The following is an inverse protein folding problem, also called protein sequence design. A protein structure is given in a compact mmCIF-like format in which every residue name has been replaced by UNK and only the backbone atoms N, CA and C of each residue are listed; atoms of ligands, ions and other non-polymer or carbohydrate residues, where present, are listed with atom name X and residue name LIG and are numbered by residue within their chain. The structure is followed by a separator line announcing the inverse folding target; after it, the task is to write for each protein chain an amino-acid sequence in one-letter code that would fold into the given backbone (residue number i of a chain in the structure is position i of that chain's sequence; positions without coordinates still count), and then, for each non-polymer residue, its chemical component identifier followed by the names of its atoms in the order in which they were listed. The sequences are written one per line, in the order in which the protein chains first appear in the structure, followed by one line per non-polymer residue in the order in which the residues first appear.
data_IF_238776786674
#
_entry.id   IF_238776786674
#
_cell.length_a   1.000
_cell.length_b   1.000
_cell.length_c   1.000
_cell.angle_alpha   90.00
_cell.angle_beta   90.00
_cell.angle_gamma   90.00
#
_symmetry.space_group_name_H-M   'P 1'
#
loop_
_entity.id
_entity.type
_entity.pdbx_description
1 polymer ?
#
# COMPACT_ATOMS: atom_id res chain seq x y z
N UNK A 1 -41.92 -43.32 42.07
CA UNK A 1 -41.53 -42.11 42.11
C UNK A 1 -40.38 -41.75 40.83
N UNK A 2 -40.65 -40.52 39.99
CA UNK A 2 -40.05 -40.56 38.82
C UNK A 2 -39.00 -39.01 39.17
N UNK A 3 -37.41 -39.66 38.65
CA UNK A 3 -36.26 -38.71 38.76
C UNK A 3 -36.37 -37.75 37.33
N UNK A 4 -37.07 -36.69 36.98
CA UNK A 4 -36.79 -35.28 35.99
C UNK A 4 -35.90 -34.76 36.56
N UNK A 5 -34.64 -34.75 36.38
CA UNK A 5 -33.50 -33.73 36.53
C UNK A 5 -32.39 -34.07 35.52
N UNK A 6 -31.85 -33.01 34.85
CA UNK A 6 -30.51 -33.15 33.94
C UNK A 6 -30.80 -33.22 32.54
N UNK A 7 -31.53 -32.63 31.66
CA UNK A 7 -30.99 -32.77 30.46
C UNK A 7 -31.59 -31.09 30.22
N UNK A 8 -31.23 -29.86 31.06
CA UNK A 8 -31.64 -28.61 30.31
C UNK A 8 -30.56 -27.68 30.86
N UNK A 9 -28.87 -28.00 30.80
CA UNK A 9 -28.05 -26.64 30.55
C UNK A 9 -26.50 -27.47 29.50
N UNK A 10 -27.15 -27.75 28.02
CA UNK A 10 -26.11 -27.82 27.19
C UNK A 10 -26.53 -27.49 25.86
N UNK A 11 -27.74 -26.31 25.10
CA UNK A 11 -28.36 -26.00 24.38
C UNK A 11 -28.01 -24.40 24.27
N UNK A 12 -26.88 -23.74 25.33
CA UNK A 12 -27.01 -22.54 24.81
C UNK A 12 -25.50 -22.13 24.66
N UNK A 13 -24.57 -22.25 23.73
CA UNK A 13 -24.37 -21.25 22.66
C UNK A 13 -24.36 -21.03 21.43
N UNK A 14 -25.19 -21.41 20.33
CA UNK A 14 -24.75 -21.72 19.51
C UNK A 14 -26.39 -20.80 18.81
N UNK A 15 -26.51 -19.65 19.31
CA UNK A 15 -27.00 -18.64 18.59
C UNK A 15 -26.24 -17.57 18.81
N UNK A 16 -26.27 -17.14 18.08
CA UNK A 16 -26.18 -15.39 17.28
C UNK A 16 -24.09 -15.31 18.03
N UNK A 17 -23.14 -15.92 16.81
CA UNK A 17 -22.10 -14.96 16.12
C UNK A 17 -22.29 -14.86 14.62
N UNK A 18 -23.55 -14.63 14.30
CA UNK A 18 -23.29 -13.81 12.69
C UNK A 18 -21.94 -12.77 12.52
N UNK A 19 -21.00 -13.19 12.57
CA UNK A 19 -19.60 -12.38 12.66
C UNK A 19 -19.55 -12.20 10.87
N UNK A 20 -19.87 -10.95 10.60
CA UNK A 20 -19.27 -10.26 9.75
C UNK A 20 -17.87 -10.67 8.56
N UNK A 21 -17.55 -11.51 7.84
CA UNK A 21 -16.09 -10.63 7.74
C UNK A 21 -15.51 -9.35 7.43
N UNK A 22 -16.67 -8.24 8.09
CA UNK A 22 -16.19 -6.96 7.56
C UNK A 22 -15.41 -6.17 8.78
N UNK A 23 -14.64 -5.69 8.96
CA UNK A 23 -13.50 -4.90 9.73
C UNK A 23 -14.53 -3.38 10.21
N UNK A 24 -15.45 -3.54 10.89
CA UNK A 24 -15.78 -1.98 11.59
C UNK A 24 -14.20 -0.76 11.68
N UNK A 25 -13.70 0.08 10.98
CA UNK A 25 -12.51 0.94 11.25
C UNK A 25 -13.04 2.07 12.32
N UNK A 26 -14.22 2.36 11.85
CA UNK A 26 -15.03 3.62 12.39
C UNK A 26 -14.62 3.99 14.01
N UNK A 27 -14.21 3.04 14.70
CA UNK A 27 -13.84 3.19 16.67
C UNK A 27 -12.96 3.54 16.27
N UNK A 28 -11.60 2.72 15.13
CA UNK A 28 -10.19 2.81 15.87
C UNK A 28 -9.75 3.57 15.05
N UNK A 29 -10.43 4.31 13.60
CA UNK A 29 -9.88 5.24 12.78
C UNK A 29 -9.92 6.38 13.60
N UNK A 30 -11.39 6.64 14.49
CA UNK A 30 -12.01 8.11 14.55
C UNK A 30 -11.23 8.66 15.66
N UNK A 31 -10.39 8.13 16.12
CA UNK A 31 -9.52 8.96 17.03
C UNK A 31 -8.88 10.32 17.22
N UNK A 32 -8.47 10.84 15.65
CA UNK A 32 -8.14 12.28 15.51
C UNK A 32 -8.64 12.78 13.93
N UNK A 33 -9.13 11.81 13.53
CA UNK A 33 -9.70 12.30 12.11
C UNK A 33 -11.50 12.35 11.90
N UNK A 34 -11.99 13.85 12.62
CA UNK A 34 -13.06 13.48 11.64
C UNK A 34 -13.00 14.33 10.02
N UNK A 35 -13.63 13.45 9.48
CA UNK A 35 -13.06 13.07 7.89
C UNK A 35 -12.93 14.72 6.94
N UNK A 36 -11.67 14.50 6.47
CA UNK A 36 -11.31 16.16 6.15
C UNK A 36 -12.57 17.09 5.41
N UNK A 37 -13.02 16.32 5.00
CA UNK A 37 -14.24 17.28 4.36
C UNK A 37 -15.57 17.66 5.34
N UNK A 38 -15.76 16.92 7.26
CA UNK A 38 -16.25 17.67 8.30
C UNK A 38 -15.21 18.43 8.92
N UNK A 39 -13.87 18.64 8.43
CA UNK A 39 -13.26 19.96 8.70
C UNK A 39 -13.20 21.25 7.78
N UNK A 40 -13.39 20.77 6.95
CA UNK A 40 -13.58 21.63 5.68
C UNK A 40 -15.36 22.36 5.48
N UNK A 41 -16.07 21.37 6.51
CA UNK A 41 -18.06 21.28 6.23
C UNK A 41 -18.48 23.07 6.07
N UNK A 42 -17.54 23.94 6.97
CA UNK A 42 -17.73 25.45 6.84
C UNK A 42 -17.53 25.93 5.65
N UNK A 43 -16.82 25.40 5.05
CA UNK A 43 -16.34 26.32 3.90
C UNK A 43 -16.56 25.59 2.41
N UNK A 44 -18.10 25.56 1.85
CA UNK A 44 -18.10 25.07 0.13
C UNK A 44 -17.30 24.84 -0.74
N UNK A 45 -16.36 25.92 -0.75
CA UNK A 45 -15.66 26.17 -2.34
C UNK A 45 -14.10 24.94 -1.85
N UNK A 46 -14.51 25.11 -0.59
CA UNK A 46 -12.74 24.53 0.26
C UNK A 46 -13.27 22.77 -0.04
N UNK A 47 -14.56 22.47 0.28
CA UNK A 47 -14.96 21.09 0.31
C UNK A 47 -14.81 20.51 -1.93
N UNK A 48 -15.11 21.70 -2.07
CA UNK A 48 -15.03 21.33 -3.57
C UNK A 48 -13.78 20.84 -4.37
N UNK A 49 -12.61 21.95 -4.12
CA UNK A 49 -11.44 21.87 -3.86
C UNK A 49 -11.10 20.68 -3.74
N UNK A 50 -10.98 20.51 -2.21
CA UNK A 50 -10.68 19.13 -1.67
C UNK A 50 -11.45 17.83 -2.83
N UNK A 51 -12.55 17.73 -3.17
CA UNK A 51 -13.21 16.69 -3.92
C UNK A 51 -12.66 17.11 -5.32
N UNK A 52 -12.47 18.00 -5.84
CA UNK A 52 -11.69 17.75 -7.14
C UNK A 52 -10.27 16.87 -7.45
N UNK A 53 -9.65 17.69 -6.37
CA UNK A 53 -8.21 17.05 -5.90
C UNK A 53 -7.96 15.43 -5.47
N UNK A 54 -9.05 15.09 -4.99
CA UNK A 54 -8.73 13.55 -4.44
C UNK A 54 -9.16 12.59 -5.73
N UNK A 55 -10.24 12.91 -6.43
CA UNK A 55 -10.08 12.60 -7.63
C UNK A 55 -9.62 12.55 -9.09
N UNK A 56 -8.53 12.95 -8.70
CA UNK A 56 -7.23 13.43 -9.77
C UNK A 56 -6.01 12.61 -9.20
N UNK A 57 -5.12 12.55 -10.31
CA UNK A 57 -3.48 11.98 -9.77
C UNK A 57 -2.87 13.52 -10.03
N UNK A 58 -1.61 13.55 -9.72
CA UNK A 58 -1.12 14.59 -8.93
C UNK A 58 0.62 14.92 -10.07
N UNK A 59 0.32 14.66 -11.67
CA UNK A 59 1.44 14.10 -12.28
C UNK A 59 1.39 16.00 -13.12
N UNK A 60 0.58 17.00 -13.03
CA UNK A 60 0.67 18.50 -13.62
C UNK A 60 0.14 18.18 -15.07
N UNK A 61 -0.57 16.90 -15.37
CA UNK A 61 -0.95 16.74 -16.55
C UNK A 61 -2.58 17.26 -15.77
N UNK A 62 -3.04 18.55 -16.33
CA UNK A 62 -4.58 18.48 -16.70
C UNK A 62 -4.75 17.59 -17.60
N UNK A 63 -5.55 16.16 -16.82
CA UNK A 63 -6.62 15.31 -17.67
C UNK A 63 -7.48 16.30 -17.69
N UNK A 64 -7.86 16.77 -19.46
CA UNK A 64 -8.58 17.14 -19.34
C UNK A 64 -10.32 16.54 -19.65
N UNK A 65 -10.76 16.92 -18.16
CA UNK A 65 -12.45 17.17 -17.97
C UNK A 65 -12.81 17.89 -19.41
N UNK A 66 -12.74 17.49 -20.22
CA UNK A 66 -13.68 17.76 -21.69
C UNK A 66 -14.52 16.59 -21.58
N UNK A 67 -15.74 16.51 -20.83
CA UNK A 67 -16.39 15.59 -21.11
C UNK A 67 -17.45 17.07 -22.51
N UNK A 68 -17.33 16.03 -23.20
CA UNK A 68 -18.32 16.50 -24.60
C UNK A 68 -20.00 16.40 -23.79
N UNK A 69 -20.09 17.52 -23.92
CA UNK A 69 -21.50 17.50 -22.91
C UNK A 69 -22.46 17.59 -23.95
N UNK A 70 -23.15 15.77 -24.31
CA UNK A 70 -23.92 15.67 -24.55
C UNK A 70 -24.58 14.08 -24.52
N UNK A 71 -25.23 13.68 -23.07
CA UNK A 71 -25.98 12.22 -22.91
C UNK A 71 -26.77 12.89 -21.99
N UNK A 72 -28.13 13.16 -21.91
CA UNK A 72 -29.16 13.10 -21.07
C UNK A 72 -29.22 12.31 -19.91
N UNK A 73 -29.64 13.76 -18.80
CA UNK A 73 -30.17 12.82 -17.72
C UNK A 73 -30.69 12.20 -17.46
N UNK A 74 -29.85 11.48 -16.57
CA UNK A 74 -30.44 10.83 -14.48
C UNK A 74 -29.79 10.10 -14.32
N UNK A 75 -29.58 10.48 -13.67
CA UNK A 75 -29.72 9.42 -12.20
C UNK A 75 -28.53 10.26 -10.72
N UNK A 76 -29.08 10.70 -9.58
CA UNK A 76 -28.62 10.74 -8.82
C UNK A 76 -26.89 10.66 -8.32
N UNK A 77 -25.94 11.30 -8.21
CA UNK A 77 -24.44 11.15 -8.15
C UNK A 77 -24.21 10.20 -6.75
N UNK A 78 -24.21 9.23 -7.00
CA UNK A 78 -24.09 8.56 -5.81
C UNK A 78 -22.91 8.70 -4.95
N UNK A 79 -23.06 9.17 -3.68
CA UNK A 79 -21.75 10.21 -3.02
C UNK A 79 -20.27 8.80 -2.51
N UNK A 80 -20.57 7.78 -3.21
CA UNK A 80 -19.43 6.78 -3.29
C UNK A 80 -18.37 6.68 -3.94
N UNK A 81 -18.09 7.38 -4.98
CA UNK A 81 -17.76 7.44 -5.45
C UNK A 81 -15.56 7.87 -5.50
N UNK A 82 -15.31 8.89 -4.43
CA UNK A 82 -14.31 10.15 -4.48
C UNK A 82 -12.83 9.66 -4.85
N UNK A 83 -12.55 8.39 -4.01
CA UNK A 83 -10.83 7.65 -3.92
C UNK A 83 -11.16 6.48 -5.53
N UNK A 84 -12.41 6.38 -5.13
CA UNK A 84 -12.44 5.43 -6.16
C UNK A 84 -12.30 5.58 -7.90
N UNK A 85 -12.37 7.00 -8.44
CA UNK A 85 -11.61 7.47 -9.52
C UNK A 85 -10.64 7.15 -9.98
N UNK A 86 -9.83 7.74 -9.16
CA UNK A 86 -8.26 7.46 -10.09
C UNK A 86 -7.76 6.10 -10.53
N UNK A 87 -8.00 4.93 -9.22
CA UNK A 87 -7.82 4.16 -8.89
C UNK A 87 -8.40 2.94 -9.72
N UNK A 88 -9.48 3.04 -10.28
CA UNK A 88 -10.93 2.67 -11.31
C UNK A 88 -10.02 3.24 -12.99
N UNK A 89 -9.42 4.63 -12.72
CA UNK A 89 -9.09 4.68 -13.74
C UNK A 89 -7.70 3.58 -14.29
N UNK A 90 -6.91 3.61 -13.41
CA UNK A 90 -5.80 2.70 -13.70
C UNK A 90 -6.06 1.22 -13.87
N UNK A 91 -6.78 0.55 -13.50
CA UNK A 91 -7.93 -0.54 -13.79
C UNK A 91 -7.73 -0.70 -14.51
N UNK A 92 -8.60 0.33 -15.13
CA UNK A 92 -9.15 0.09 -16.82
C UNK A 92 -8.19 0.35 -17.79
N UNK A 93 -7.15 0.99 -17.14
CA UNK A 93 -5.57 1.29 -18.10
C UNK A 93 -5.41 0.24 -17.93
N UNK A 94 -4.45 -1.00 -17.19
CA UNK A 94 -4.03 -1.80 -17.00
C UNK A 94 -5.01 -3.19 -17.90
N UNK A 95 -6.62 -3.06 -17.58
CA UNK A 95 -7.35 -3.91 -18.53
C UNK A 95 -7.57 -3.89 -19.67
N UNK A 96 -7.61 -2.36 -20.26
CA UNK A 96 -7.50 -2.43 -21.85
C UNK A 96 -6.41 -3.12 -22.42
N UNK A 97 -4.89 -2.97 -21.31
CA UNK A 97 -3.94 -3.71 -21.64
C UNK A 97 -3.47 -5.02 -21.85
N UNK A 98 -3.95 -6.01 -20.95
CA UNK A 98 -3.53 -6.93 -20.24
C UNK A 98 -4.85 -7.88 -20.77
N UNK A 99 -5.58 -7.30 -21.08
CA UNK A 99 -7.28 -8.40 -21.13
C UNK A 99 -7.70 -8.88 -19.94
N UNK A 100 -8.38 -10.16 -20.20
CA UNK A 100 -8.87 -10.73 -18.62
C UNK A 100 -7.87 -10.54 -17.57
N UNK A 101 -6.53 -10.59 -17.59
CA UNK A 101 -5.71 -11.06 -16.10
C UNK A 101 -5.79 -9.96 -14.84
N UNK A 102 -6.20 -8.65 -15.64
CA UNK A 102 -6.18 -7.34 -14.46
C UNK A 102 -7.82 -7.59 -13.88
N UNK A 103 -8.93 -8.32 -14.42
CA UNK A 103 -9.78 -8.31 -13.92
C UNK A 103 -10.31 -8.72 -12.19
N UNK A 104 -9.27 -9.04 -11.91
CA UNK A 104 -9.42 -9.28 -10.28
C UNK A 104 -8.65 -8.03 -9.64
N UNK A 105 -8.02 -7.01 -9.99
CA UNK A 105 -7.79 -5.64 -9.77
C UNK A 105 -8.61 -5.06 -9.40
N UNK A 106 -9.97 -5.01 -10.26
CA UNK A 106 -10.93 -4.19 -10.03
C UNK A 106 -11.64 -4.26 -8.11
N UNK A 107 -11.72 -5.30 -7.85
CA UNK A 107 -11.41 -5.70 -6.31
C UNK A 107 -10.72 -4.26 -5.67
N UNK A 108 -9.93 -3.51 -5.89
CA UNK A 108 -9.13 -2.31 -5.14
C UNK A 108 -10.05 -0.94 -5.34
N UNK A 109 -10.72 -1.01 -6.49
CA UNK A 109 -11.72 0.28 -6.20
C UNK A 109 -13.00 0.14 -6.01
N UNK A 110 -13.16 -1.25 -5.59
CA UNK A 110 -14.72 -1.70 -4.99
C UNK A 110 -13.97 -0.89 -3.17
N UNK A 111 -12.75 -1.67 -2.71
CA UNK A 111 -12.46 -1.23 -0.89
C UNK A 111 -12.38 0.33 -1.48
N UNK A 112 -11.89 0.77 -2.43
CA UNK A 112 -11.40 2.65 -2.22
C UNK A 112 -12.73 3.56 -1.84
N UNK A 113 -13.75 2.62 -2.68
CA UNK A 113 -15.46 3.04 -2.40
C UNK A 113 -15.69 2.71 -1.49
N UNK A 114 -15.47 1.78 -0.81
CA UNK A 114 -15.87 1.23 0.29
C UNK A 114 -15.35 2.08 1.85
N UNK A 115 -13.99 2.23 1.97
CA UNK A 115 -13.11 2.95 2.63
C UNK A 115 -13.46 4.17 2.77
N UNK A 116 -13.67 5.11 1.61
CA UNK A 116 -13.63 6.65 1.03
C UNK A 116 -15.32 6.99 1.72
N UNK A 117 -16.18 5.93 2.25
CA UNK A 117 -17.33 6.41 2.76
C UNK A 117 -17.54 6.56 4.29
N UNK A 118 -17.71 7.43 4.91
CA UNK A 118 -17.44 8.04 6.30
C UNK A 118 -18.51 7.42 7.07
N UNK A 119 -19.72 6.91 6.52
CA UNK A 119 -20.97 5.99 7.18
C UNK A 119 -20.68 4.83 6.85
N UNK A 120 -19.57 3.83 6.51
CA UNK A 120 -19.56 2.49 6.02
C UNK A 120 -17.60 2.19 5.89
N UNK A 121 -16.68 2.98 6.69
CA UNK A 121 -15.28 2.97 6.49
C UNK A 121 -15.24 1.41 7.21
N UNK A 122 -15.28 0.53 6.17
CA UNK A 122 -14.97 -0.96 6.23
C UNK A 122 -14.06 -1.63 5.34
N UNK A 123 -13.50 -2.81 5.87
CA UNK A 123 -12.33 -3.66 5.27
C UNK A 123 -13.65 -5.04 5.05
N UNK A 124 -13.93 -5.27 3.95
CA UNK A 124 -14.31 -7.02 3.42
C UNK A 124 -13.21 -7.35 3.59
N UNK A 125 -13.04 -8.76 4.75
CA UNK A 125 -11.84 -9.67 4.65
C UNK A 125 -12.03 -10.67 3.19
N UNK A 126 -12.91 -10.48 2.69
CA UNK A 126 -12.99 -11.58 1.58
C UNK A 126 -12.48 -10.57 0.05
N UNK A 127 -12.79 -9.54 0.26
CA UNK A 127 -12.52 -8.08 -0.54
C UNK A 127 -10.59 -8.98 -0.97
N UNK A 128 -9.66 -8.78 0.60
CA UNK A 128 -8.54 -8.40 1.11
C UNK A 128 -8.36 -9.50 0.59
N UNK A 129 -8.95 -10.85 0.53
CA UNK A 129 -8.40 -12.34 0.02
C UNK A 129 -8.05 -12.27 -1.28
N UNK A 130 -9.14 -11.93 -1.96
CA UNK A 130 -9.40 -11.83 -3.18
C UNK A 130 -8.49 -10.67 -4.10
N UNK A 131 -7.76 -9.72 -3.57
CA UNK A 131 -6.67 -8.94 -3.77
C UNK A 131 -5.23 -9.15 -3.31
N UNK A 132 -5.22 -10.40 -1.99
CA UNK A 132 -4.09 -11.19 -2.39
C UNK A 132 -3.87 -11.70 -3.47
N UNK A 133 -5.16 -12.88 -2.93
CA UNK A 133 -4.85 -13.44 -4.67
C UNK A 133 -4.31 -12.94 -6.01
N UNK A 134 -5.02 -12.16 -6.47
CA UNK A 134 -4.74 -10.87 -7.55
C UNK A 134 -3.09 -11.00 -7.69
N UNK A 135 -2.61 -10.18 -6.10
CA UNK A 135 -1.35 -9.78 -6.30
C UNK A 135 -0.33 -10.78 -6.48
N UNK A 136 -0.45 -11.76 -6.04
CA UNK A 136 0.02 -13.06 -5.71
C UNK A 136 0.04 -14.19 -7.45
N UNK A 137 -0.97 -13.32 -8.21
CA UNK A 137 -1.12 -13.94 -9.61
C UNK A 137 -0.09 -12.52 -10.60
N UNK A 138 -0.16 -12.00 -10.17
CA UNK A 138 0.95 -10.69 -10.91
C UNK A 138 2.00 -11.17 -10.52
N UNK A 139 2.37 -11.17 -9.41
CA UNK A 139 3.53 -11.10 -8.94
C UNK A 139 4.26 -12.89 -9.28
N UNK A 140 3.52 -13.56 -9.74
CA UNK A 140 4.00 -14.81 -10.59
C UNK A 140 3.86 -14.96 -11.91
N UNK A 141 3.22 -13.74 -12.35
CA UNK A 141 3.86 -13.31 -14.18
C UNK A 141 5.02 -12.56 -14.34
N UNK A 142 5.55 -11.74 -12.78
CA UNK A 142 6.09 -10.74 -13.18
C UNK A 142 7.82 -11.58 -13.47
N UNK A 143 7.67 -12.43 -12.28
CA UNK A 143 8.76 -13.31 -12.35
C UNK A 143 9.03 -14.12 -13.64
N UNK A 144 8.16 -14.24 -14.74
CA UNK A 144 8.03 -14.51 -15.85
C UNK A 144 8.82 -14.24 -17.37
N UNK A 145 8.55 -12.88 -17.15
CA UNK A 145 8.50 -11.54 -18.26
C UNK A 145 9.03 -10.12 -17.61
N UNK A 146 9.88 -10.16 -16.79
CA UNK A 146 10.59 -8.69 -16.64
C UNK A 146 10.81 -7.41 -17.83
N UNK A 147 11.68 -8.89 -18.89
CA UNK A 147 11.11 -7.80 -20.49
C UNK A 147 10.28 -7.49 -20.99
N UNK A 148 8.66 -7.76 -20.55
CA UNK A 148 7.78 -7.43 -21.00
C UNK A 148 7.34 -6.00 -20.27
N UNK A 149 7.86 -6.39 -18.78
CA UNK A 149 7.60 -4.99 -17.84
C UNK A 149 8.03 -4.06 -18.23
N UNK A 150 9.59 -4.37 -18.73
CA UNK A 150 10.22 -2.93 -19.03
C UNK A 150 10.27 -2.18 -20.38
N UNK A 151 9.43 -3.50 -21.25
CA UNK A 151 8.80 -2.72 -22.41
C UNK A 151 7.63 -2.00 -22.31
N UNK A 152 7.08 -2.39 -21.02
CA UNK A 152 5.59 -1.61 -21.23
C UNK A 152 5.68 -0.02 -20.29
N UNK A 153 5.56 1.10 -21.30
CA UNK A 153 5.47 2.57 -20.94
C UNK A 153 4.45 2.36 -20.00
N UNK A 154 3.81 1.88 -19.47
CA UNK A 154 2.69 2.05 -18.38
C UNK A 154 3.84 2.55 -16.51
N UNK A 155 3.38 3.83 -16.30
CA UNK A 155 4.04 4.00 -14.66
C UNK A 155 3.62 3.12 -13.91
N UNK A 156 2.15 2.61 -13.89
CA UNK A 156 2.23 0.92 -12.62
C UNK A 156 3.81 0.18 -13.10
N UNK A 157 3.81 -0.61 -14.32
CA UNK A 157 4.85 -1.32 -14.89
C UNK A 157 6.21 -0.99 -13.74
N UNK A 158 6.52 0.32 -14.16
CA UNK A 158 7.48 1.08 -14.33
C UNK A 158 8.26 0.61 -13.32
N UNK A 159 6.93 1.99 -12.06
CA UNK A 159 7.32 1.50 -10.81
C UNK A 159 7.28 0.16 -10.03
N UNK A 160 6.41 -0.59 -10.79
CA UNK A 160 6.84 -2.20 -9.92
C UNK A 160 7.89 -2.92 -10.33
N UNK A 161 8.47 -2.82 -11.54
CA UNK A 161 9.84 -3.02 -11.89
C UNK A 161 10.88 -2.38 -11.22
N UNK A 162 10.74 -1.48 -10.62
CA UNK A 162 12.14 -0.34 -9.98
C UNK A 162 11.80 -0.68 -8.60
N UNK A 163 10.48 -1.15 -7.84
CA UNK A 163 10.47 -1.19 -6.45
C UNK A 163 11.00 -2.82 -6.58
N UNK A 164 10.46 -3.80 -7.08
CA UNK A 164 10.70 -4.94 -7.20
C UNK A 164 12.46 -5.29 -7.04
N UNK A 165 13.33 -4.42 -8.17
CA UNK A 165 14.04 -4.25 -8.18
C UNK A 165 15.29 -3.70 -7.25
N UNK A 166 14.58 -2.61 -6.56
CA UNK A 166 15.64 -2.02 -5.20
C UNK A 166 15.17 -2.85 -3.78
N UNK A 167 14.58 -3.95 -4.03
CA UNK A 167 14.29 -4.46 -2.90
C UNK A 167 15.20 -6.12 -3.25
N UNK A 168 15.08 -6.42 -3.85
CA UNK A 168 15.76 -7.63 -4.40
C UNK A 168 17.28 -7.45 -5.27
N UNK A 169 17.65 -6.19 -5.60
CA UNK A 169 18.87 -6.17 -6.74
C UNK A 169 19.93 -5.56 -6.79
N UNK A 170 19.16 -3.88 -6.10
CA UNK A 170 21.00 -3.27 -5.42
C UNK A 170 21.83 -3.89 -4.21
N UNK A 171 22.33 -5.47 -4.72
CA UNK A 171 23.48 -5.77 -3.84
C UNK A 171 24.37 -5.24 -4.14
N UNK A 172 24.85 -4.83 -2.80
CA UNK A 172 26.46 -3.71 -2.72
C UNK A 172 27.56 -4.99 -1.99
N UNK A 173 28.97 -4.92 -2.15
CA UNK A 173 30.16 -5.17 -1.83
C UNK A 173 30.64 -3.96 -1.11
N UNK A 174 30.76 -4.04 0.24
CA UNK A 174 31.37 -3.24 1.10
C UNK A 174 32.75 -4.29 1.70
N UNK A 175 33.67 -3.30 1.73
CA UNK A 175 35.00 -3.50 2.20
C UNK A 175 34.94 -2.78 3.58
N UNK A 176 35.14 -3.64 4.72
CA UNK A 176 35.37 -2.52 6.30
C UNK A 176 37.03 -3.37 6.68
N UNK A 177 37.99 -2.16 6.47
CA UNK A 177 39.15 -2.29 6.98
C UNK A 177 39.56 -2.74 8.96
N UNK A 178 39.48 -3.77 8.98
CA UNK A 178 39.94 -4.13 10.36
C UNK A 178 41.08 -3.00 11.02
N UNK A 179 40.80 -2.39 11.93
CA UNK A 179 41.89 -1.13 12.22
C UNK A 179 42.91 -1.24 13.36
N UNK A 180 42.54 -3.06 13.53
CA UNK A 180 43.01 -3.38 15.14
C UNK A 180 44.30 -4.33 14.71
N UNK A 181 44.73 -4.85 13.85
CA UNK A 181 45.56 -5.89 13.22
C UNK A 181 46.84 -4.95 12.01
N UNK A 182 46.50 -4.05 11.76
CA UNK A 182 47.46 -3.54 10.73
C UNK A 182 48.35 -4.41 9.47
N UNK A 183 46.75 -5.50 9.16
CA UNK A 183 46.75 -5.67 8.08
C UNK A 183 45.01 -5.68 7.06
N UNK A 184 44.90 -5.61 6.05
CA UNK A 184 43.72 -5.27 5.71
C UNK A 184 42.86 -6.37 5.66
N UNK A 185 42.09 -6.43 6.60
CA UNK A 185 41.34 -7.42 6.78
C UNK A 185 40.34 -6.98 6.13
N UNK A 186 39.45 -7.72 5.29
CA UNK A 186 38.28 -6.97 4.49
C UNK A 186 36.86 -7.57 4.81
N UNK A 187 35.82 -7.19 5.80
CA UNK A 187 34.79 -7.67 5.71
C UNK A 187 33.63 -7.39 4.71
N UNK A 188 33.49 -8.54 3.18
CA UNK A 188 32.74 -8.13 2.58
C UNK A 188 31.69 -7.92 3.48
N UNK A 189 30.80 -7.10 2.90
CA UNK A 189 29.29 -7.52 3.84
C UNK A 189 28.36 -7.19 2.11
N UNK A 190 27.56 -8.21 2.03
CA UNK A 190 26.71 -8.02 0.84
C UNK A 190 25.37 -7.28 1.84
N UNK A 191 24.45 -6.23 1.10
CA UNK A 191 23.55 -5.54 1.58
C UNK A 191 22.68 -4.97 0.18
N UNK A 192 21.04 -5.16 0.40
CA UNK A 192 20.71 -4.48 -0.38
C UNK A 192 20.12 -3.45 -0.13
N UNK A 193 20.26 -2.04 -0.84
CA UNK A 193 19.45 -0.72 -0.32
C UNK A 193 18.32 -0.75 0.06
N UNK A 194 17.69 -1.39 -0.39
CA UNK A 194 16.14 -1.56 -0.30
C UNK A 194 15.23 -0.78 -1.04
N UNK A 195 13.77 -1.00 -0.99
CA UNK A 195 12.91 -0.39 -1.25
C UNK A 195 12.74 0.65 -0.82
N UNK A 196 12.94 1.99 -0.86
CA UNK A 196 12.33 3.39 -0.45
C UNK A 196 10.77 3.36 -1.07
N UNK A 197 10.04 3.81 0.10
CA UNK A 197 8.36 4.57 -0.38
C UNK A 197 8.68 6.18 -0.37
N UNK A 198 7.53 6.14 -1.21
CA UNK A 198 7.29 8.03 -1.48
C UNK A 198 7.56 8.76 0.17
N UNK A 199 7.82 8.19 1.39
CA UNK A 199 7.35 8.83 2.06
C UNK A 199 9.46 8.76 2.94
N UNK A 200 10.24 7.97 2.08
CA UNK A 200 11.20 7.91 2.85
C UNK A 200 11.42 6.45 4.14
N UNK A 201 10.72 5.96 3.58
CA UNK A 201 10.57 4.48 5.24
C UNK A 201 10.93 3.46 3.86
N UNK A 202 12.34 2.72 4.68
CA UNK A 202 13.16 1.40 3.64
C UNK A 202 12.51 0.21 3.60
N UNK A 203 12.53 -0.82 3.25
CA UNK A 203 12.03 -1.85 3.17
C UNK A 203 13.22 -2.86 2.55
N UNK A 204 13.76 -3.61 3.01
CA UNK A 204 14.87 -4.64 2.59
C UNK A 204 14.70 -6.19 2.72
N UNK A 205 15.06 -6.64 1.41
CA UNK A 205 14.64 -7.87 1.70
C UNK A 205 15.58 -8.67 2.36
N UNK A 206 14.86 -9.71 3.48
CA UNK A 206 15.53 -10.52 4.46
C UNK A 206 16.45 -11.60 3.88
N UNK A 207 17.66 -12.08 4.17
CA UNK A 207 18.24 -12.90 3.81
C UNK A 207 19.39 -12.93 3.26
N UNK A 208 19.37 -11.73 2.47
CA UNK A 208 20.42 -11.13 2.27
C UNK A 208 21.77 -10.70 2.96
N UNK A 209 22.69 -11.30 3.34
CA UNK A 209 23.75 -10.72 4.15
C UNK A 209 24.92 -11.86 4.41
N UNK A 210 25.74 -11.85 3.32
CA UNK A 210 27.21 -12.50 3.29
C UNK A 210 28.01 -11.62 3.60
N UNK A 211 28.73 -12.28 4.94
CA UNK A 211 30.17 -11.61 5.82
C UNK A 211 31.60 -12.26 5.41
N UNK A 212 31.91 -12.09 4.04
CA UNK A 212 33.39 -12.85 3.87
C UNK A 212 34.51 -12.10 4.57
N UNK A 213 35.28 -12.81 5.89
CA UNK A 213 36.04 -12.86 6.82
C UNK A 213 37.43 -13.30 5.88
N UNK A 214 38.31 -12.20 5.64
CA UNK A 214 39.59 -12.45 4.70
C UNK A 214 40.43 -12.13 5.26
N UNK A 215 40.76 -13.63 6.23
CA UNK A 215 41.84 -13.99 7.10
C UNK A 215 42.93 -14.43 6.32
N UNK A 216 44.06 -14.84 6.86
CA UNK A 216 45.12 -15.40 6.39
C UNK A 216 44.67 -16.85 5.92
N UNK A 217 43.87 -17.63 6.38
CA UNK A 217 42.91 -18.76 5.76
C UNK A 217 41.49 -17.83 5.45
N UNK A 218 41.34 -18.17 3.85
CA UNK A 218 40.18 -17.55 3.09
C UNK A 218 38.85 -18.72 3.60
N UNK A 219 38.13 -17.94 4.49
CA UNK A 219 37.46 -18.82 5.38
C UNK A 219 36.34 -17.71 5.17
N UNK A 220 35.43 -18.20 4.24
CA UNK A 220 33.75 -17.35 3.43
C UNK A 220 32.73 -18.00 4.65
N UNK A 221 32.61 -17.36 5.81
CA UNK A 221 31.36 -17.49 6.35
C UNK A 221 30.15 -16.85 6.28
N UNK A 222 29.37 -17.42 5.48
CA UNK A 222 27.75 -17.44 4.92
C UNK A 222 26.68 -16.80 5.79
N UNK A 223 26.65 -16.32 6.45
CA UNK A 223 25.62 -16.00 7.55
C UNK A 223 24.50 -15.78 6.20
N UNK A 224 23.85 -16.85 6.27
CA UNK A 224 22.40 -16.98 5.25
C UNK A 224 21.12 -16.74 6.75
N UNK A 225 20.84 -15.58 7.15
CA UNK A 225 19.39 -15.47 7.78
C UNK A 225 18.35 -15.80 7.53
N UNK A 226 17.99 -17.36 7.79
CA UNK A 226 16.22 -17.82 7.46
C UNK A 226 15.67 -16.86 6.63
N UNK A 227 14.96 -17.25 5.31
CA UNK A 227 14.00 -16.69 4.99
C UNK A 227 12.80 -16.71 5.47
N UNK A 228 12.05 -15.76 6.21
CA UNK A 228 10.96 -15.72 6.63
C UNK A 228 9.60 -15.48 5.58
N UNK A 229 8.83 -16.67 4.92
CA UNK A 229 7.74 -16.75 3.79
C UNK A 229 7.24 -15.91 4.06
N UNK A 230 6.57 -15.47 5.50
CA UNK A 230 5.54 -14.40 6.23
C UNK A 230 6.16 -13.10 5.53
N UNK A 231 6.97 -12.42 6.17
CA UNK A 231 7.81 -11.33 5.62
C UNK A 231 8.30 -11.30 4.12
N UNK A 232 8.41 -12.44 3.28
CA UNK A 232 8.82 -12.06 2.21
C UNK A 232 7.35 -11.75 1.17
N UNK A 233 6.39 -12.36 1.74
CA UNK A 233 5.00 -12.39 1.43
C UNK A 233 4.52 -10.98 1.38
N UNK A 234 4.92 -10.83 2.47
CA UNK A 234 3.91 -8.96 3.19
C UNK A 234 4.83 -8.21 2.62
N UNK A 235 5.59 -8.18 1.91
CA UNK A 235 6.99 -7.26 1.26
C UNK A 235 6.61 -7.10 -0.08
N UNK A 236 6.32 -8.65 -0.71
CA UNK A 236 5.77 -8.37 -1.96
C UNK A 236 4.33 -7.94 -2.04
N UNK A 237 3.65 -8.11 -1.18
CA UNK A 237 1.99 -7.60 -1.40
C UNK A 237 2.43 -5.86 -1.02
N UNK A 238 3.19 -5.33 0.14
CA UNK A 238 3.40 -4.05 -0.09
C UNK A 238 3.96 -3.71 -1.46
N UNK A 239 5.08 -3.85 -2.20
CA UNK A 239 5.69 -3.72 -2.92
C UNK A 239 4.65 -3.07 -4.51
N UNK A 240 3.98 -4.03 -4.40
CA UNK A 240 2.78 -4.63 -5.33
C UNK A 240 2.07 -3.12 -5.31
N UNK A 241 1.07 -2.98 -3.55
CA UNK A 241 0.53 -1.72 -3.54
C UNK A 241 0.96 -0.57 -3.23
N UNK A 242 2.03 -0.17 -3.06
CA UNK A 242 2.85 0.90 -3.08
C UNK A 242 3.07 1.38 -4.38
N UNK A 243 3.38 0.65 -5.40
CA UNK A 243 3.49 0.57 -6.77
C UNK A 243 2.34 1.05 -7.74
N UNK A 244 1.08 0.03 -7.33
CA UNK A 244 -0.30 0.44 -8.15
C UNK A 244 -0.71 2.19 -7.45
N UNK A 245 -0.82 2.05 -6.24
CA UNK A 245 -1.57 3.66 -5.50
C UNK A 245 -0.23 4.58 -5.87
N UNK A 246 0.97 4.87 -6.03
CA UNK A 246 1.74 5.80 -6.37
C UNK A 246 1.07 5.92 -7.85
N UNK A 247 1.24 4.88 -8.94
CA UNK A 247 0.90 5.14 -10.07
C UNK A 247 -0.46 6.10 -10.23
N UNK A 248 -1.31 5.54 -9.02
CA UNK A 248 -2.80 6.08 -9.79
C UNK A 248 -2.89 7.30 -8.69
N UNK A 249 -2.42 7.86 -7.90
CA UNK A 249 -2.26 8.91 -6.84
C UNK A 249 -1.35 10.18 -7.47
N UNK A 250 -0.17 9.64 -7.02
CA UNK A 250 1.25 10.02 -8.07
C UNK A 250 1.29 11.37 -6.59
N UNK A 251 1.25 11.16 -5.39
CA UNK A 251 1.23 11.72 -4.67
C UNK A 251 2.74 12.41 -4.28
N UNK A 252 3.72 13.71 -4.55
CA UNK A 252 4.87 14.11 -4.73
C UNK A 252 5.70 12.90 -3.54
N UNK A 253 6.69 12.26 -3.90
CA UNK A 253 7.87 11.81 -3.49
C UNK A 253 9.37 12.81 -2.68
N UNK A 254 9.70 12.12 -1.57
CA UNK A 254 11.06 12.36 -0.91
C UNK A 254 12.17 12.80 -1.87
N UNK A 255 12.91 13.01 -1.89
CA UNK A 255 14.10 12.75 -2.84
C UNK A 255 14.70 11.56 -3.17
N UNK A 256 15.06 10.76 -2.11
CA UNK A 256 15.61 9.68 -1.79
C UNK A 256 14.19 8.30 -2.23
N UNK A 257 13.35 8.44 -2.48
CA UNK A 257 12.24 7.68 -2.95
C UNK A 257 12.76 6.95 -4.22
N UNK A 258 12.44 5.22 -4.11
CA UNK A 258 12.35 4.63 -5.51
C UNK A 258 11.66 5.19 -6.52
N UNK A 259 10.52 6.07 -6.26
CA UNK A 259 9.56 6.33 -7.61
C UNK A 259 10.63 7.40 -8.34
N UNK A 260 11.57 8.42 -7.82
CA UNK A 260 12.07 9.43 -8.48
C UNK A 260 13.60 8.48 -9.14
N UNK A 261 13.65 7.53 -8.85
CA UNK A 261 14.66 6.78 -9.73
C UNK A 261 14.69 6.09 -11.17
N UNK A 262 13.22 6.08 -11.65
CA UNK A 262 12.53 5.60 -12.31
C UNK A 262 13.54 6.44 -13.76
N UNK A 263 13.94 5.08 -14.77
CA UNK A 263 15.05 6.00 -15.78
C UNK A 263 13.87 6.44 -17.08
N UNK A 264 14.42 7.58 -16.82
CA UNK A 264 13.71 8.44 -18.53
C UNK A 264 11.99 8.09 -18.89
N UNK A 265 11.05 8.08 -17.94
CA UNK A 265 10.28 7.86 -18.14
C UNK A 265 9.10 9.45 -18.93
N UNK A 266 8.50 9.33 -20.07
CA UNK A 266 7.78 10.12 -20.35
C UNK A 266 7.30 11.43 -19.63
N UNK A 267 6.33 10.73 -18.29
CA UNK A 267 5.98 11.75 -17.52
C UNK A 267 6.70 11.38 -16.39
N UNK A 268 7.51 12.10 -15.46
CA UNK A 268 8.72 11.61 -14.39
C UNK A 268 7.70 11.68 -13.00
N UNK A 269 7.79 11.18 -12.03
CA UNK A 269 6.84 10.53 -11.01
C UNK A 269 7.58 12.09 -10.30
N UNK A 270 6.10 12.61 -9.86
CA UNK A 270 6.25 13.96 -8.87
C UNK A 270 7.53 13.67 -7.74
N UNK A 271 8.35 15.04 -7.75
CA UNK A 271 9.11 15.03 -6.75
C UNK A 271 8.77 16.39 -5.78
N UNK A 272 8.95 16.14 -4.16
CA UNK A 272 8.83 17.07 -3.61
C UNK A 272 9.98 18.24 -3.14
N UNK A 273 9.49 19.35 -3.90
CA UNK A 273 10.32 20.30 -3.92
C UNK A 273 10.40 21.20 -2.56
N UNK A 274 11.39 21.14 -1.72
CA UNK A 274 11.20 22.41 -0.88
C UNK A 274 11.30 23.46 -0.77
N UNK A 275 11.67 24.63 -2.74
CA UNK A 275 11.86 25.49 -2.59
C UNK A 275 10.21 26.48 -2.78
N UNK A 276 9.54 25.11 -3.56
CA UNK A 276 7.99 25.35 -4.58
C UNK A 276 7.33 24.34 -3.45
N UNK A 277 7.39 24.35 -2.29
CA UNK A 277 6.32 23.03 -1.62
C UNK A 277 4.82 23.19 -2.19
N UNK A 278 4.37 21.68 -2.29
CA UNK A 278 2.91 21.91 -2.62
C UNK A 278 1.86 21.51 -1.45
N UNK A 279 2.58 21.47 -0.45
CA UNK A 279 2.15 21.48 0.96
C UNK A 279 3.60 21.69 1.54
N UNK A 280 3.28 22.53 2.80
CA UNK A 280 4.03 22.86 3.93
C UNK A 280 5.07 21.73 4.40
N UNK A 281 6.15 21.72 4.85
CA UNK A 281 6.88 20.42 5.12
C UNK A 281 6.14 19.78 6.46
N UNK A 282 5.90 21.14 7.54
CA UNK A 282 5.18 20.11 8.57
C UNK A 282 3.67 19.49 8.23
N UNK A 283 2.84 19.88 7.60
CA UNK A 283 1.91 19.11 6.32
C UNK A 283 2.28 17.60 6.04
N UNK A 284 3.32 17.62 5.20
CA UNK A 284 4.07 16.43 4.71
C UNK A 284 4.33 15.59 5.78
N UNK A 285 4.97 15.96 6.87
CA UNK A 285 5.27 15.43 8.29
C UNK A 285 3.61 14.68 8.46
N UNK A 286 2.81 16.22 8.92
CA UNK A 286 1.56 15.13 9.34
C UNK A 286 1.05 13.76 9.15
N UNK A 287 0.91 14.23 7.40
CA UNK A 287 0.20 13.54 6.29
C UNK A 287 1.13 11.93 6.54
N UNK A 288 2.43 12.19 6.45
CA UNK A 288 3.69 10.91 6.57
C UNK A 288 2.77 10.19 7.97
N UNK A 289 3.05 10.97 9.22
CA UNK A 289 2.67 10.33 10.42
C UNK A 289 0.83 9.85 10.62
N UNK A 290 -0.01 10.35 10.24
CA UNK A 290 -1.31 10.05 9.95
C UNK A 290 -1.31 8.55 9.33
N UNK A 291 -0.20 8.66 8.03
CA UNK A 291 -0.64 7.82 6.86
C UNK A 291 0.08 6.30 7.77
N UNK A 292 1.03 6.34 8.47
CA UNK A 292 1.78 5.27 9.05
C UNK A 292 1.12 4.87 10.35
N UNK A 293 0.71 6.02 10.76
CA UNK A 293 -0.28 5.32 12.11
C UNK A 293 -1.68 4.54 11.64
N UNK A 294 -1.96 5.21 10.49
CA UNK A 294 -3.13 4.00 9.85
C UNK A 294 -2.95 3.02 9.75
N UNK A 295 -1.71 2.81 8.82
CA UNK A 295 -1.33 1.36 8.42
C UNK A 295 -1.32 0.45 9.50
N UNK A 296 -0.28 1.27 10.93
CA UNK A 296 -0.32 -0.35 11.90
C UNK A 296 -1.51 -0.28 13.04
N UNK A 297 -2.75 0.88 12.42
CA UNK A 297 -3.78 0.35 13.27
C UNK A 297 -4.53 -0.64 12.59
N UNK A 298 -4.69 -0.56 11.28
CA UNK A 298 -5.54 -1.48 9.89
C UNK A 298 -4.70 -2.80 10.23
N UNK A 299 -3.33 -2.90 10.11
CA UNK A 299 -2.62 -3.65 10.16
C UNK A 299 -2.65 -4.87 11.70
N UNK A 300 -2.89 -4.61 12.58
CA UNK A 300 -3.57 -4.75 14.18
C UNK A 300 -4.93 -5.34 13.76
N UNK A 301 -5.91 -4.38 13.28
CA UNK A 301 -7.11 -5.00 13.52
C UNK A 301 -7.58 -6.28 12.68
N UNK A 302 -6.27 -6.03 11.30
CA UNK A 302 -6.64 -7.52 10.50
C UNK A 302 -6.03 -8.44 10.76
N UNK A 303 -4.73 -8.51 11.71
CA UNK A 303 -4.14 -9.46 12.39
C UNK A 303 -4.99 -9.90 13.18
N UNK A 304 -5.31 -9.48 14.27
CA UNK A 304 -7.17 -9.71 14.86
C UNK A 304 -7.62 -10.98 14.36
N UNK A 305 -8.37 -10.25 13.38
CA UNK A 305 -9.30 -11.03 12.29
C UNK A 305 -9.14 -12.03 11.96
N UNK A 306 -7.90 -12.22 11.28
CA UNK A 306 -7.36 -12.86 10.23
C UNK A 306 -6.45 -14.06 11.06
N UNK A 307 -5.80 -14.17 12.53
CA UNK A 307 -5.58 -15.11 13.29
C UNK A 307 -6.15 -15.58 14.38
N UNK A 308 -7.92 -15.36 13.74
CA UNK A 308 -8.73 -16.31 14.69
C UNK A 308 -9.47 -15.87 16.22
N UNK A 309 -9.32 -14.33 16.07
CA UNK A 309 -10.51 -13.13 16.24
C UNK A 309 -11.72 -13.40 16.27
N UNK A 310 -11.66 -14.02 15.21
CA UNK A 310 -13.51 -14.83 14.51
C UNK A 310 -13.17 -16.04 13.66
N UNK A 311 -14.40 -16.55 13.29
CA UNK A 311 -14.56 -17.88 12.87
C UNK A 311 -13.90 -18.25 11.07
N UNK A 312 -12.96 -16.67 10.66
CA UNK A 312 -12.73 -16.73 9.78
C UNK A 312 -11.14 -16.62 9.65
N UNK A 313 -10.72 -17.13 10.94
CA UNK A 313 -8.91 -17.24 10.94
C UNK A 313 -8.27 -18.04 9.79
N UNK A 314 -7.02 -17.84 9.24
CA UNK A 314 -6.24 -18.58 8.58
C UNK A 314 -5.59 -19.36 9.14
N UNK A 315 -5.00 -20.16 9.26
CA UNK A 315 -4.62 -21.46 9.57
C UNK A 315 -2.96 -21.39 8.98
N UNK A 316 -2.59 -19.93 8.32
CA UNK A 316 -1.76 -19.55 7.37
C UNK A 316 -0.74 -18.73 7.81
N UNK A 317 0.01 -18.44 8.68
CA UNK A 317 0.57 -17.10 8.60
C UNK A 317 1.08 -16.71 7.69
N UNK A 318 1.43 -16.94 6.99
CA UNK A 318 2.05 -16.39 5.57
C UNK A 318 0.47 -15.30 4.73
N UNK A 319 0.01 -16.36 4.94
CA UNK A 319 -1.39 -15.62 4.43
C UNK A 319 -1.90 -14.74 5.45
N UNK A 320 -1.81 -14.75 6.55
CA UNK A 320 -2.36 -13.48 7.50
C UNK A 320 -0.85 -12.58 7.56
N UNK A 321 -0.07 -12.66 7.39
CA UNK A 321 1.08 -11.51 6.98
C UNK A 321 0.60 -10.42 5.88
N UNK A 322 0.12 -11.42 4.66
CA UNK A 322 -0.44 -11.09 3.71
C UNK A 322 -1.32 -10.04 3.72
N UNK A 323 -2.34 -10.82 4.61
CA UNK A 323 -3.76 -9.99 4.42
C UNK A 323 -3.04 -8.33 5.13
N UNK A 324 -2.37 -8.99 6.27
CA UNK A 324 -2.06 -7.72 7.21
C UNK A 324 -1.55 -6.47 6.53
N UNK A 325 -0.36 -6.65 5.67
CA UNK A 325 0.25 -5.65 4.90
C UNK A 325 -0.87 -5.28 3.88
N UNK A 326 -0.98 -6.16 3.75
CA UNK A 326 -1.79 -5.37 2.07
C UNK A 326 -3.60 -4.04 2.53
N UNK A 327 -3.74 -4.49 3.85
CA UNK A 327 -4.99 -3.86 4.43
C UNK A 327 -4.39 -2.63 4.92
N UNK A 328 -3.00 -2.87 5.39
CA UNK A 328 -2.34 -1.87 6.02
C UNK A 328 -1.29 -0.78 5.27
N UNK A 329 -1.38 -1.03 4.03
CA UNK A 329 -0.77 -0.28 3.18
C UNK A 329 -2.03 0.65 2.01
N UNK A 330 -2.74 -0.15 1.86
CA UNK A 330 -4.20 0.10 1.50
C UNK A 330 -4.58 1.19 2.15
N UNK A 331 -4.58 1.04 3.33
CA UNK A 331 -5.56 2.42 4.25
C UNK A 331 -4.60 3.38 4.71
N UNK A 332 -3.07 3.13 4.56
CA UNK A 332 -1.62 4.19 4.36
C UNK A 332 -2.27 5.04 3.11
N UNK A 333 -2.03 4.11 2.00
CA UNK A 333 -2.16 4.98 0.66
C UNK A 333 -3.94 5.58 0.29
N UNK A 334 -4.19 5.82 1.10
CA UNK A 334 -5.53 6.04 0.89
C UNK A 334 -5.29 7.53 1.98
N UNK A 335 -4.93 7.30 2.87
CA UNK A 335 -4.53 8.12 3.86
C UNK A 335 -3.73 9.47 3.85
N UNK A 336 -2.74 8.95 2.70
CA UNK A 336 -1.73 9.87 2.14
C UNK A 336 -1.83 10.94 1.47
N UNK A 337 -3.14 10.17 0.21
CA UNK A 337 -3.27 10.76 -1.03
C UNK A 337 -4.54 12.14 -0.36
N UNK A 338 -5.39 11.80 0.23
CA UNK A 338 -6.88 12.48 1.01
C UNK A 338 -6.04 13.66 2.23
N UNK A 339 -4.64 13.34 2.94
CA UNK A 339 -4.54 14.27 3.37
C UNK A 339 -3.49 15.20 2.86
N UNK A 340 -2.57 14.84 1.62
CA UNK A 340 -2.16 15.48 0.84
C UNK A 340 -3.16 16.69 -0.12
N UNK A 341 -4.18 16.57 -0.25
CA UNK A 341 -5.52 17.01 -1.02
C UNK A 341 -6.33 18.01 0.18
N UNK A 342 -6.00 17.69 1.58
CA UNK A 342 -6.68 18.97 2.21
C UNK A 342 -5.29 19.80 2.90
N UNK A 343 -4.35 18.98 2.57
CA UNK A 343 -3.86 20.77 3.26
C UNK A 343 -3.01 21.27 1.69
N UNK A 344 -3.05 21.11 0.71
CA UNK A 344 -3.53 21.74 -0.47
C UNK A 344 -4.20 22.35 -0.74
N UNK A 345 -5.00 22.12 -0.08
CA UNK A 345 -6.55 22.96 -0.22
C UNK A 345 -6.60 24.31 0.86
N UNK A 346 -6.28 24.05 1.73
CA UNK A 346 -6.10 24.72 3.02
C UNK A 346 -4.69 25.67 2.80
N UNK A 347 -4.20 25.66 2.24
CA UNK A 347 -2.18 26.31 2.19
C UNK A 347 -2.46 27.28 1.31
N UNK A 348 -3.13 26.51 0.10
CA UNK A 348 -3.25 27.30 -0.86
C UNK A 348 -4.70 27.53 -1.64
N UNK A 349 -5.28 28.91 -0.45
CA UNK A 349 -6.90 28.77 -0.62
C UNK A 349 -7.26 29.55 -2.38
#
# INVERSE_FOLDING_TARGET
MRRLGFVTLLTLPLLTACTSSLIDLRENLDVHRSSFEEKLAGDSVKVERFRTCIQQAHDGSNLPLSTPATRTAMSPVMIGGRLRAPVQTLVERILDRTGGNAASLSVLSDMAGDFADPSRRKLDLDKLRLLTDAIRHWQAHLDFDEDALARDTSLFAQLLLAYNQAYFGDVRYALAPDTASGRVRGIVQVASRGFVDRSGNTVRFPGLSATAQVDAIPTVELTTTPINSQRVSADLARLFLEAFFDAAFRVPAVQQATALRLPTAASPYPAFDPSHPPISLEALATVTRQAIRTEAIVTSLVGKAARGGSLFGTNNETIAATLETAAGVFAKKLVEHEGFCYFQVIQHP
#
